data_IF_824656549015
#
_entry.id   IF_824656549015
#
_cell.length_a   1.000
_cell.length_b   1.000
_cell.length_c   1.000
_cell.angle_alpha   90.00
_cell.angle_beta   90.00
_cell.angle_gamma   90.00
#
_symmetry.space_group_name_H-M   'P 1'
#
loop_
_entity.id
_entity.type
_entity.pdbx_description
1 polymer ?
#
# COMPACT_ATOMS: atom_id res chain seq x y z
N UNK A 1 -7.79 -73.37 0.10
CA UNK A 1 -7.09 -72.68 -0.81
C UNK A 1 -7.78 -71.21 -0.81
N UNK A 2 -6.52 -70.42 -0.92
CA UNK A 2 -6.06 -69.02 -0.29
C UNK A 2 -6.75 -68.47 -1.82
N UNK A 3 -7.75 -67.51 -1.83
CA UNK A 3 -8.14 -66.13 -3.09
C UNK A 3 -7.11 -65.15 -2.58
N UNK A 4 -6.57 -64.60 -3.44
CA UNK A 4 -5.49 -63.58 -3.21
C UNK A 4 -6.45 -62.37 -4.05
N UNK A 5 -6.90 -61.29 -3.21
CA UNK A 5 -7.53 -60.34 -3.58
C UNK A 5 -6.47 -58.86 -3.69
N UNK A 6 -6.21 -58.65 -5.12
CA UNK A 6 -5.24 -57.84 -5.59
C UNK A 6 -5.70 -56.57 -6.00
N UNK A 7 -5.41 -55.86 -4.59
CA UNK A 7 -6.16 -54.48 -4.32
C UNK A 7 -5.10 -53.68 -5.09
N UNK A 8 -5.17 -52.94 -6.15
CA UNK A 8 -4.53 -51.85 -6.90
C UNK A 8 -4.75 -51.17 -6.35
N UNK A 9 -3.72 -50.18 -5.56
CA UNK A 9 -3.61 -48.95 -4.75
C UNK A 9 -3.29 -48.37 -5.59
N UNK A 10 -3.91 -46.92 -6.30
CA UNK A 10 -3.66 -45.78 -6.95
C UNK A 10 -3.31 -44.90 -6.22
N UNK A 11 -2.15 -44.43 -6.29
CA UNK A 11 -1.48 -43.12 -5.52
C UNK A 11 -1.95 -42.27 -6.52
N UNK A 12 -2.42 -41.77 -6.13
CA UNK A 12 -3.41 -39.77 -6.71
C UNK A 12 -2.04 -39.50 -6.16
N UNK A 13 -0.95 -38.81 -6.62
CA UNK A 13 -0.06 -37.85 -6.23
C UNK A 13 -0.90 -36.56 -5.61
N UNK A 14 -1.00 -36.51 -4.28
CA UNK A 14 -1.28 -35.00 -4.06
C UNK A 14 -0.54 -33.94 -4.75
N UNK A 15 -0.62 -32.99 -5.69
CA UNK A 15 0.02 -32.10 -5.72
C UNK A 15 0.03 -30.91 -4.67
N UNK A 16 0.73 -31.10 -3.67
CA UNK A 16 0.84 -30.21 -2.89
C UNK A 16 0.43 -28.94 -2.84
N UNK A 17 -1.03 -28.62 -2.73
CA UNK A 17 -1.25 -27.26 -3.34
C UNK A 17 -0.42 -26.56 -1.71
N UNK A 18 0.42 -25.85 -2.18
CA UNK A 18 1.38 -24.60 -1.06
C UNK A 18 0.09 -23.38 -1.20
N UNK A 19 -1.17 -23.74 -0.49
CA UNK A 19 -2.40 -22.39 0.17
C UNK A 19 -0.96 -21.47 0.92
N UNK A 20 -0.09 -21.29 0.81
CA UNK A 20 0.11 -20.09 1.75
C UNK A 20 -1.16 -19.44 2.46
N UNK A 21 -1.19 -19.89 3.82
CA UNK A 21 -2.55 -19.09 4.47
C UNK A 21 -1.75 -17.74 4.95
N UNK A 22 -3.33 -16.52 4.33
CA UNK A 22 -2.48 -15.23 4.55
C UNK A 22 -2.64 -14.96 5.06
N UNK A 23 -2.01 -13.99 5.85
CA UNK A 23 -1.94 -13.64 7.28
C UNK A 23 -3.10 -12.51 7.86
N UNK A 24 -3.07 -12.25 9.11
CA UNK A 24 -3.39 -11.00 9.46
C UNK A 24 -2.82 -10.36 9.34
N UNK A 25 -3.19 -8.87 10.01
CA UNK A 25 -2.68 -7.19 9.63
C UNK A 25 -1.71 -7.55 11.08
N UNK A 26 -0.68 -7.49 10.48
CA UNK A 26 0.38 -6.96 11.66
C UNK A 26 0.90 -5.57 11.63
N UNK A 27 0.86 -5.44 12.95
CA UNK A 27 1.73 -3.64 12.72
C UNK A 27 2.87 -3.92 13.17
N UNK A 28 3.50 -2.29 12.11
CA UNK A 28 4.90 -1.98 11.81
C UNK A 28 5.41 -1.11 12.25
N UNK A 29 6.63 -0.27 12.11
CA UNK A 29 7.15 0.75 12.55
C UNK A 29 6.88 1.99 11.39
N UNK A 30 6.15 2.78 11.29
CA UNK A 30 5.47 3.61 10.48
C UNK A 30 6.75 4.59 9.57
N UNK A 31 7.75 4.69 10.84
CA UNK A 31 8.60 5.73 10.41
C UNK A 31 9.54 5.19 9.02
N UNK A 32 9.65 3.71 9.02
CA UNK A 32 10.58 3.04 8.09
C UNK A 32 9.82 2.99 6.79
N UNK A 33 8.37 3.43 6.38
CA UNK A 33 7.73 3.98 5.20
C UNK A 33 7.45 4.75 4.91
N UNK A 34 8.30 6.19 5.03
CA UNK A 34 8.19 7.83 4.73
C UNK A 34 8.26 7.54 3.66
N UNK A 35 9.32 6.88 3.17
CA UNK A 35 9.66 6.91 1.56
C UNK A 35 8.67 6.20 0.27
N UNK A 36 8.49 4.72 1.07
CA UNK A 36 7.27 4.30 0.44
C UNK A 36 5.92 5.25 0.15
N UNK A 37 5.47 5.94 0.88
CA UNK A 37 4.29 6.76 0.94
C UNK A 37 4.50 7.31 -0.28
N UNK A 38 5.43 7.66 -0.49
CA UNK A 38 5.13 8.56 -2.07
C UNK A 38 5.37 7.78 -3.39
N UNK A 39 4.87 6.45 -3.02
CA UNK A 39 4.63 5.69 -4.48
C UNK A 39 3.10 5.90 -4.72
N UNK A 40 2.31 6.73 -3.68
CA UNK A 40 0.73 6.67 -3.76
C UNK A 40 0.42 8.23 -4.22
N UNK A 41 1.15 8.93 -4.45
CA UNK A 41 0.86 10.40 -5.04
C UNK A 41 0.55 10.69 -5.81
N UNK A 42 0.82 9.50 -7.35
CA UNK A 42 -0.39 9.56 -8.35
C UNK A 42 -1.58 9.04 -8.11
N UNK A 43 -2.10 8.14 -6.99
CA UNK A 43 -3.35 7.82 -6.75
C UNK A 43 -3.93 8.98 -6.07
N UNK A 44 -3.33 9.68 -4.72
CA UNK A 44 -4.12 10.13 -3.99
C UNK A 44 -4.38 11.50 -4.73
N UNK A 45 -3.26 12.40 -5.85
CA UNK A 45 -3.83 13.12 -7.19
C UNK A 45 -4.40 12.94 -8.20
N UNK A 46 -4.92 11.56 -8.38
CA UNK A 46 -5.91 10.94 -9.52
C UNK A 46 -7.51 11.83 -9.20
N UNK A 47 -7.61 11.74 -8.05
CA UNK A 47 -9.07 12.40 -7.55
C UNK A 47 -8.66 14.02 -6.76
N UNK A 48 -8.13 14.61 -6.79
CA UNK A 48 -7.74 15.39 -6.45
C UNK A 48 -7.97 16.70 -6.98
N UNK A 49 -8.79 17.52 -6.52
CA UNK A 49 -9.44 18.86 -7.76
C UNK A 49 -9.04 20.02 -7.46
N UNK A 50 -7.82 19.79 -6.15
CA UNK A 50 -7.49 21.55 -6.18
C UNK A 50 -6.22 21.59 -6.91
N UNK A 51 -5.60 22.94 -6.94
CA UNK A 51 -4.32 23.23 -7.98
C UNK A 51 -3.37 23.02 -7.93
N UNK A 52 -3.27 22.75 -6.55
CA UNK A 52 -1.42 22.09 -6.35
C UNK A 52 -1.20 20.61 -5.30
N UNK A 53 -1.17 19.70 -6.12
CA UNK A 53 -0.26 18.66 -5.48
C UNK A 53 -0.44 17.99 -4.35
N UNK A 54 -1.47 16.77 -3.46
CA UNK A 54 -1.03 16.54 -1.97
C UNK A 54 0.59 15.66 -1.99
N UNK A 55 1.33 15.87 -1.30
CA UNK A 55 2.28 14.89 -1.07
C UNK A 55 2.22 14.51 0.48
N UNK A 56 2.63 13.07 0.60
CA UNK A 56 3.47 13.00 1.98
C UNK A 56 3.86 13.36 2.65
N UNK A 57 3.75 13.90 4.41
CA UNK A 57 3.79 14.61 5.14
C UNK A 57 4.91 13.40 6.19
N UNK A 58 3.99 12.63 6.70
CA UNK A 58 3.98 11.38 7.48
C UNK A 58 3.48 10.27 7.41
N UNK A 59 3.96 8.92 7.64
CA UNK A 59 3.00 8.11 7.90
C UNK A 59 2.67 7.86 9.39
N UNK A 60 1.58 7.83 9.28
CA UNK A 60 0.91 7.76 11.09
C UNK A 60 0.79 6.32 11.91
N UNK A 61 0.37 5.65 10.66
CA UNK A 61 0.46 3.87 11.13
C UNK A 61 0.89 3.42 9.94
N UNK A 62 1.49 2.18 9.77
CA UNK A 62 1.62 1.49 9.08
C UNK A 62 1.19 -0.84 9.31
N UNK A 63 1.02 -1.24 9.21
CA UNK A 63 0.45 -2.37 8.62
C UNK A 63 0.99 -3.65 7.76
N UNK A 64 1.45 -4.93 7.74
CA UNK A 64 1.81 -5.54 6.76
C UNK A 64 0.76 -7.04 6.93
N UNK A 65 0.74 -7.28 5.84
CA UNK A 65 -0.54 -8.72 5.60
C UNK A 65 0.48 -9.43 4.46
N UNK A 66 0.74 -10.47 5.08
CA UNK A 66 1.42 -11.72 3.58
C UNK A 66 -0.25 -12.09 3.32
N UNK A 67 -0.39 -12.30 1.74
CA UNK A 67 -1.34 -12.52 1.14
C UNK A 67 -0.32 -13.15 -0.19
N UNK A 68 -1.59 -13.40 -1.52
CA UNK A 68 -1.07 -13.98 -2.06
C UNK A 68 0.27 -12.81 -3.41
N UNK A 69 1.33 -12.42 -2.24
CA UNK A 69 1.66 -11.06 -1.97
C UNK A 69 2.45 -10.57 -0.97
N UNK A 70 2.89 -9.18 -0.95
CA UNK A 70 2.75 -8.69 0.47
C UNK A 70 1.90 -7.03 0.08
N UNK A 71 1.06 -6.91 1.01
CA UNK A 71 -0.09 -6.02 1.30
C UNK A 71 0.23 -5.19 2.49
N UNK A 72 0.69 -4.09 2.07
CA UNK A 72 1.03 -2.89 2.80
C UNK A 72 -0.19 -2.00 3.00
N UNK A 73 -0.78 -1.92 4.40
CA UNK A 73 -1.42 -0.62 4.12
C UNK A 73 -0.97 0.20 5.40
N UNK A 74 -0.73 1.77 4.87
CA UNK A 74 -0.49 2.68 5.57
C UNK A 74 -1.51 3.72 6.17
N UNK A 75 -1.63 4.65 6.80
CA UNK A 75 -2.58 5.73 6.87
C UNK A 75 -1.10 6.72 6.77
N UNK A 76 -1.68 7.85 6.03
CA UNK A 76 -0.68 8.52 5.56
C UNK A 76 -1.41 10.51 5.66
N UNK A 77 -0.56 11.03 6.43
CA UNK A 77 -1.21 12.04 6.68
C UNK A 77 -0.34 13.05 5.42
N UNK A 78 -1.34 13.94 4.41
CA UNK A 78 -0.73 14.41 3.55
C UNK A 78 -1.40 15.56 3.49
N UNK A 79 -0.61 16.78 2.29
CA UNK A 79 -0.57 17.98 2.52
C UNK A 79 -0.94 18.89 1.71
N UNK A 80 -0.99 19.95 0.98
CA UNK A 80 -0.71 20.54 0.00
C UNK A 80 0.40 21.07 0.03
N UNK A 81 1.38 20.89 -1.53
CA UNK A 81 2.55 21.41 -1.72
C UNK A 81 3.00 22.23 -2.49
N UNK A 82 4.32 23.05 -3.11
CA UNK A 82 3.99 24.06 -3.60
C UNK A 82 4.21 23.66 -5.41
N UNK A 83 3.70 22.08 -5.70
CA UNK A 83 4.06 21.39 -7.12
C UNK A 83 2.68 22.11 -7.42
N UNK A 84 2.34 22.49 -8.43
CA UNK A 84 1.29 22.69 -9.90
C UNK A 84 1.16 21.26 -9.90
N UNK A 85 -0.30 21.17 -10.23
CA UNK A 85 -1.16 20.27 -11.02
C UNK A 85 -0.22 19.80 -12.69
N UNK A 86 0.55 20.81 -13.42
CA UNK A 86 0.95 20.79 -14.22
C UNK A 86 2.30 19.55 -14.41
N UNK A 87 2.56 19.40 -13.21
CA UNK A 87 3.92 18.38 -12.93
C UNK A 87 3.15 17.08 -12.77
N UNK A 88 3.74 15.91 -13.87
CA UNK A 88 3.36 14.85 -13.45
C UNK A 88 3.58 14.27 -12.19
N UNK A 89 2.17 13.87 -11.29
CA UNK A 89 2.01 13.11 -10.04
C UNK A 89 3.34 11.86 -10.01
N UNK A 90 3.48 11.31 -10.89
CA UNK A 90 5.13 10.13 -11.42
C UNK A 90 6.12 10.77 -10.96
N UNK A 91 6.73 12.00 -10.91
CA UNK A 91 7.59 12.44 -11.18
C UNK A 91 8.17 13.41 -10.11
N UNK A 92 6.83 13.26 -9.08
CA UNK A 92 7.08 14.17 -7.80
C UNK A 92 7.80 12.75 -6.54
N UNK A 93 8.60 13.88 -5.96
CA UNK A 93 9.16 13.52 -4.97
C UNK A 93 9.17 14.33 -4.07
N UNK A 94 9.97 13.88 -2.45
CA UNK A 94 10.32 14.70 -1.14
C UNK A 94 11.52 15.73 -2.01
N UNK A 95 12.62 15.25 -2.69
CA UNK A 95 13.48 16.38 -3.63
C UNK A 95 12.90 17.52 -4.10
N UNK A 96 11.89 17.40 -4.86
CA UNK A 96 11.73 18.32 -6.20
C UNK A 96 10.15 18.80 -5.94
N UNK A 97 9.64 18.63 -4.39
CA UNK A 97 8.34 18.60 -3.89
C UNK A 97 8.07 19.10 -2.68
N UNK A 98 8.23 20.32 -2.29
CA UNK A 98 7.88 21.09 -0.84
C UNK A 98 6.52 21.10 -0.41
N UNK A 99 6.68 20.63 0.78
CA UNK A 99 5.00 21.26 1.48
C UNK A 99 4.93 22.73 1.22
N UNK A 100 3.60 23.05 1.34
CA UNK A 100 3.25 24.54 1.16
C UNK A 100 3.17 24.96 2.74
N UNK A 101 3.57 26.25 2.92
CA UNK A 101 3.63 26.26 4.40
C UNK A 101 2.08 26.61 4.85
N UNK A 102 1.42 25.45 6.00
CA UNK A 102 -0.54 26.69 6.34
C UNK A 102 -1.00 25.41 5.22
N UNK A 103 -0.33 24.46 4.05
CA UNK A 103 -1.27 23.64 3.17
C UNK A 103 -2.53 22.74 4.08
N UNK A 104 -3.53 22.56 3.18
CA UNK A 104 -4.33 21.92 3.70
C UNK A 104 -3.95 20.46 3.99
N UNK A 105 -4.63 19.43 5.03
CA UNK A 105 -4.07 18.18 5.33
C UNK A 105 -5.04 17.45 5.40
N UNK A 106 -5.00 16.61 5.11
CA UNK A 106 -5.69 15.56 4.93
C UNK A 106 -4.66 13.97 5.44
N UNK A 107 -5.63 12.99 5.66
CA UNK A 107 -5.15 11.54 6.34
C UNK A 107 -6.02 10.73 4.96
N UNK A 108 -4.87 9.30 4.39
CA UNK A 108 -4.91 8.68 3.60
C UNK A 108 -5.07 7.58 4.06
N UNK A 109 -5.79 6.29 3.49
CA UNK A 109 -5.74 4.84 3.78
C UNK A 109 -4.79 4.74 2.57
N UNK A 110 -3.44 3.84 2.26
CA UNK A 110 -3.11 3.85 1.01
C UNK A 110 -2.58 2.41 1.16
N UNK A 111 -3.01 1.73 0.05
CA UNK A 111 -2.81 0.18 0.07
C UNK A 111 -2.14 -0.40 -0.72
N UNK A 112 -0.55 -0.57 -0.97
CA UNK A 112 0.54 -1.54 -1.77
C UNK A 112 0.59 -3.03 -1.49
N UNK A 113 0.19 -3.55 -2.90
CA UNK A 113 -0.09 -4.82 -2.87
C UNK A 113 1.11 -5.36 -4.09
N UNK A 114 2.09 -6.03 -3.65
CA UNK A 114 3.42 -6.40 -4.43
C UNK A 114 3.52 -7.67 -4.11
N UNK A 115 3.64 -8.29 -5.28
CA UNK A 115 3.87 -9.47 -6.18
C UNK A 115 5.12 -9.60 -6.78
N UNK A 116 6.75 -9.73 -6.27
CA UNK A 116 7.75 -9.57 -6.78
C UNK A 116 8.37 -10.44 -8.14
N UNK A 117 7.82 -11.73 -7.59
CA UNK A 117 7.85 -13.08 -8.50
C UNK A 117 6.83 -12.82 -9.63
N UNK A 118 5.87 -11.96 -9.94
CA UNK A 118 5.14 -11.53 -10.62
C UNK A 118 5.41 -10.24 -11.63
N UNK A 119 6.55 -9.48 -11.02
CA UNK A 119 6.55 -8.04 -11.53
C UNK A 119 5.26 -7.24 -11.33
N UNK A 120 4.64 -7.59 -10.10
CA UNK A 120 3.10 -7.15 -10.15
C UNK A 120 3.22 -6.31 -8.38
N UNK A 121 2.47 -4.48 -8.71
CA UNK A 121 2.71 -3.69 -8.16
C UNK A 121 1.21 -2.68 -8.53
N UNK A 122 0.32 -2.93 -7.37
CA UNK A 122 -0.84 -2.22 -7.45
C UNK A 122 -1.29 -1.57 -6.07
N UNK A 123 -1.68 -0.05 -6.47
CA UNK A 123 -1.16 1.08 -5.19
C UNK A 123 -3.07 1.27 -5.18
N UNK A 124 -3.81 1.64 -3.92
CA UNK A 124 -4.86 2.13 -4.10
C UNK A 124 -4.63 3.52 -2.75
N UNK A 125 -5.57 4.49 -3.04
CA UNK A 125 -5.60 5.40 -1.83
C UNK A 125 -6.78 5.53 -1.66
N UNK A 126 -7.44 6.06 -0.65
CA UNK A 126 -8.77 6.55 0.05
C UNK A 126 -8.47 7.41 0.90
N UNK A 127 -9.12 8.81 0.79
CA UNK A 127 -8.99 9.93 1.74
C UNK A 127 -9.87 9.11 2.96
N UNK A 128 -9.39 9.04 3.95
CA UNK A 128 -9.84 8.93 5.28
C UNK A 128 -11.39 10.80 5.39
N UNK A 129 -10.40 11.16 5.72
CA UNK A 129 -10.81 12.93 6.28
C UNK A 129 -9.80 13.85 6.41
N UNK A 130 -10.15 14.87 6.10
CA UNK A 130 -9.46 16.09 6.64
C UNK A 130 -9.32 16.62 8.18
N UNK A 131 -7.70 16.64 8.26
CA UNK A 131 -6.49 17.19 9.47
C UNK A 131 -6.82 18.46 9.49
N UNK A 132 -7.52 19.18 11.28
CA UNK A 132 -7.08 20.35 11.25
C UNK A 132 -5.77 20.56 11.35
N UNK A 133 -5.26 21.92 10.98
CA UNK A 133 -4.07 22.24 11.31
C UNK A 133 -3.47 22.38 12.83
N UNK A 134 -4.18 22.42 13.51
CA UNK A 134 -3.94 22.10 15.06
C UNK A 134 -3.67 20.56 15.64
N UNK A 135 -4.07 19.89 14.66
CA UNK A 135 -3.68 18.24 14.93
C UNK A 135 -2.77 17.82 14.82
N UNK A 136 -1.57 17.29 15.93
CA UNK A 136 -0.59 16.70 15.95
C UNK A 136 -0.92 15.10 16.49
N UNK A 137 0.25 14.36 15.60
CA UNK A 137 0.03 13.07 15.43
C UNK A 137 1.61 12.32 15.86
#
# INVERSE_FOLDING_TARGET
MKFFILVASIFTVMTEINGQLAGGLSDVNPAEYTKTAWKSVPQINSENNGDSLLVPVKVVKAQVQVVAGTNTVLEVLVSESTCSKGVAATQVSSENCQLKSGGQRSLYKVSIWEKPWENFEQITAEKIRDVSPSEQF
#
